data_IF_399221169284
#
_entry.id   IF_399221169284
#
_cell.length_a   1.000
_cell.length_b   1.000
_cell.length_c   1.000
_cell.angle_alpha   90.00
_cell.angle_beta   90.00
_cell.angle_gamma   90.00
#
_symmetry.space_group_name_H-M   'P 1'
#
loop_
_entity.id
_entity.type
_entity.pdbx_description
1 polymer ?
#
# COMPACT_ATOMS: atom_id res chain seq x y z
N UNK A 1 -7.00 -7.99 22.90
CA UNK A 1 -8.81 -8.85 23.12
C UNK A 1 -9.75 -8.17 23.67
N UNK A 2 -10.25 -7.63 22.54
CA UNK A 2 -11.50 -6.60 22.65
C UNK A 2 -12.15 -6.75 20.94
N UNK A 3 -13.21 -7.37 20.98
CA UNK A 3 -14.18 -7.06 19.70
C UNK A 3 -14.69 -8.28 18.91
N UNK A 4 -14.64 -9.64 18.59
CA UNK A 4 -14.47 -10.09 17.79
C UNK A 4 -15.63 -11.30 18.04
N UNK A 5 -16.95 -10.62 19.15
CA UNK A 5 -18.18 -11.19 19.62
C UNK A 5 -19.24 -9.98 19.45
N UNK A 6 -20.05 -9.92 18.23
CA UNK A 6 -20.83 -9.67 18.05
C UNK A 6 -21.38 -9.61 16.64
N UNK A 7 -20.46 -9.66 15.48
CA UNK A 7 -20.67 -9.46 14.09
C UNK A 7 -21.80 -10.33 13.63
N UNK A 8 -22.95 -9.75 12.84
CA UNK A 8 -24.21 -10.68 12.31
C UNK A 8 -23.31 -11.31 10.89
N UNK A 9 -23.88 -12.03 10.57
CA UNK A 9 -22.84 -13.24 9.40
C UNK A 9 -22.86 -12.53 8.15
N UNK A 10 -23.60 -11.52 7.80
CA UNK A 10 -22.56 -10.56 6.50
C UNK A 10 -21.54 -9.73 6.83
N UNK A 11 -21.36 -9.30 7.83
CA UNK A 11 -20.36 -8.49 8.44
C UNK A 11 -19.02 -9.43 8.75
N UNK A 12 -19.48 -10.47 9.66
CA UNK A 12 -18.49 -11.40 9.60
C UNK A 12 -17.65 -12.00 8.81
N UNK A 13 -18.48 -12.24 7.61
CA UNK A 13 -18.27 -12.99 6.46
C UNK A 13 -17.18 -12.02 6.11
N UNK A 14 -17.85 -10.60 5.57
CA UNK A 14 -16.78 -9.15 5.21
C UNK A 14 -15.59 -9.53 5.57
N UNK A 15 -15.11 -9.15 6.91
CA UNK A 15 -13.97 -9.00 7.79
C UNK A 15 -13.16 -10.29 7.56
N UNK A 16 -14.07 -11.56 7.58
CA UNK A 16 -12.80 -12.34 7.31
C UNK A 16 -12.66 -12.43 5.69
N UNK A 17 -12.97 -11.66 4.75
CA UNK A 17 -12.79 -11.73 3.54
C UNK A 17 -11.38 -10.54 3.39
N UNK A 18 -11.49 -9.50 4.31
CA UNK A 18 -10.68 -8.26 4.47
C UNK A 18 -9.22 -8.98 5.03
N UNK A 19 -9.84 -9.55 6.24
CA UNK A 19 -8.25 -10.78 6.59
C UNK A 19 -7.91 -11.66 5.41
N UNK A 20 -8.44 -11.87 4.28
CA UNK A 20 -7.61 -12.74 3.41
C UNK A 20 -8.51 -11.93 1.83
N UNK A 21 -7.52 -11.35 1.72
CA UNK A 21 -8.00 -10.71 0.62
C UNK A 21 -7.96 -11.69 -0.80
N UNK A 22 -8.69 -11.45 -1.82
CA UNK A 22 -8.53 -12.41 -3.00
C UNK A 22 -7.69 -11.90 -4.03
N UNK A 23 -7.08 -13.00 -4.41
CA UNK A 23 -6.06 -12.77 -5.50
C UNK A 23 -6.87 -11.91 -6.82
N UNK A 24 -6.17 -11.38 -7.37
CA UNK A 24 -4.47 -11.25 -7.57
C UNK A 24 -3.87 -10.62 -6.60
N UNK A 25 -4.50 -10.30 -5.74
CA UNK A 25 -3.87 -9.32 -4.28
C UNK A 25 -2.93 -9.76 -3.27
N UNK A 26 -3.95 -11.00 -3.68
CA UNK A 26 -3.26 -12.38 -2.51
C UNK A 26 -2.37 -13.07 -3.45
N UNK A 27 -1.06 -13.27 -3.90
CA UNK A 27 -0.38 -14.76 -4.35
C UNK A 27 -0.92 -15.66 -3.17
N UNK A 28 -0.22 -16.59 -3.62
CA UNK A 28 -0.01 -17.34 -1.99
C UNK A 28 1.27 -17.20 -1.01
N UNK A 29 1.69 -16.54 -1.72
CA UNK A 29 3.15 -15.69 -1.08
C UNK A 29 2.03 -14.63 0.07
N UNK A 30 1.74 -13.81 -0.42
CA UNK A 30 0.85 -12.41 0.58
C UNK A 30 -0.21 -12.91 1.75
N UNK A 31 -0.34 -14.69 1.60
CA UNK A 31 -1.14 -14.95 2.45
C UNK A 31 -0.80 -15.81 4.28
N UNK A 32 0.40 -16.38 3.69
CA UNK A 32 1.57 -16.85 4.42
C UNK A 32 2.10 -15.85 5.68
N UNK A 33 2.99 -14.84 4.80
CA UNK A 33 3.40 -13.42 5.64
C UNK A 33 4.25 -14.26 6.12
N UNK A 34 5.56 -15.32 5.90
CA UNK A 34 5.88 -16.31 6.36
C UNK A 34 7.31 -15.51 7.23
N UNK A 35 7.78 -14.12 6.40
CA UNK A 35 9.15 -13.04 6.78
C UNK A 35 9.44 -12.13 8.18
N UNK A 36 9.87 -12.87 8.78
CA UNK A 36 10.17 -11.62 10.04
C UNK A 36 10.89 -10.25 9.42
N UNK A 37 11.22 -9.15 10.13
CA UNK A 37 11.63 -8.31 9.89
C UNK A 37 13.35 -8.55 9.74
N UNK A 38 13.83 -9.89 10.49
CA UNK A 38 15.05 -10.38 10.09
C UNK A 38 14.96 -10.92 8.55
N UNK A 39 14.29 -11.56 8.23
CA UNK A 39 14.06 -12.62 7.18
C UNK A 39 13.83 -11.47 6.04
N UNK A 40 13.30 -10.47 6.53
CA UNK A 40 13.35 -9.00 5.03
C UNK A 40 14.09 -8.98 4.58
N UNK A 41 15.35 -8.30 5.56
CA UNK A 41 16.68 -8.47 5.88
C UNK A 41 17.49 -8.59 5.14
N UNK A 42 17.54 -10.15 5.17
CA UNK A 42 18.23 -11.15 4.62
C UNK A 42 18.18 -11.40 3.16
N UNK A 43 16.50 -11.11 3.11
CA UNK A 43 16.34 -11.31 1.70
C UNK A 43 16.71 -10.22 0.80
N UNK A 44 16.74 -9.12 0.77
CA UNK A 44 16.68 -7.81 0.34
C UNK A 44 18.58 -7.17 0.46
N UNK A 45 19.04 -8.10 1.52
CA UNK A 45 20.67 -7.76 1.34
C UNK A 45 21.06 -6.19 1.85
N UNK A 46 19.89 -6.00 3.03
CA UNK A 46 19.86 -4.48 3.84
C UNK A 46 19.86 -4.90 5.03
N UNK A 47 20.95 -4.04 5.83
CA UNK A 47 20.94 -3.71 7.53
C UNK A 47 19.32 -3.77 7.82
N UNK A 48 19.02 -4.41 9.54
CA UNK A 48 17.97 -4.22 9.78
C UNK A 48 17.68 -2.84 10.34
N UNK A 49 18.67 -2.43 10.31
CA UNK A 49 18.40 -0.92 10.82
C UNK A 49 17.40 0.37 10.02
N UNK A 50 18.41 -0.16 8.92
CA UNK A 50 17.52 0.45 7.83
C UNK A 50 15.95 0.54 7.22
N UNK A 51 15.98 -1.37 7.71
CA UNK A 51 13.98 -1.61 7.19
C UNK A 51 13.46 -1.04 8.99
N UNK A 52 13.82 -1.03 10.02
CA UNK A 52 13.60 -0.17 10.99
C UNK A 52 13.11 1.07 10.68
N UNK A 53 13.46 1.95 10.28
CA UNK A 53 13.61 3.16 9.47
C UNK A 53 12.39 3.16 8.60
N UNK A 54 12.36 2.68 7.62
CA UNK A 54 11.23 2.14 6.70
C UNK A 54 9.75 1.78 7.13
N UNK A 55 9.81 1.00 8.10
CA UNK A 55 8.61 0.37 9.10
C UNK A 55 8.69 1.52 9.91
N UNK A 56 9.12 2.41 10.13
CA UNK A 56 8.58 3.45 11.19
C UNK A 56 8.06 4.70 10.37
N UNK A 57 8.14 5.07 8.89
CA UNK A 57 7.66 5.49 8.22
C UNK A 57 6.31 4.94 7.51
N UNK A 58 5.76 3.85 8.42
CA UNK A 58 4.66 3.45 7.80
C UNK A 58 4.68 2.55 6.26
N UNK A 59 5.67 3.01 5.35
CA UNK A 59 5.75 2.11 4.15
C UNK A 59 5.62 0.63 4.18
N UNK A 60 6.52 -0.16 5.37
CA UNK A 60 6.17 -1.12 5.78
C UNK A 60 5.18 -1.41 6.72
N UNK A 61 4.18 -1.87 6.40
CA UNK A 61 2.92 -2.38 7.44
C UNK A 61 3.29 -4.33 7.49
N UNK A 62 3.17 -4.48 8.91
CA UNK A 62 2.68 -6.06 8.59
C UNK A 62 1.65 -6.50 8.65
N UNK A 63 1.39 -7.47 7.69
CA UNK A 63 0.30 -8.26 7.43
C UNK A 63 -0.43 -8.55 8.93
N UNK A 64 0.70 -9.08 10.38
CA UNK A 64 0.21 -9.65 11.24
C UNK A 64 1.36 -9.86 12.05
N UNK A 65 0.62 -9.47 13.42
CA UNK A 65 1.81 -10.01 14.84
C UNK A 65 1.61 -11.13 15.53
N UNK A 66 2.21 -11.92 14.95
CA UNK A 66 1.97 -13.16 16.38
C UNK A 66 2.24 -13.50 17.58
N UNK A 67 1.81 -14.23 18.16
CA UNK A 67 1.02 -14.50 19.60
C UNK A 67 2.84 -14.19 20.58
N UNK A 68 3.65 -14.04 19.91
CA UNK A 68 5.16 -13.43 20.20
C UNK A 68 5.73 -12.19 20.04
N UNK A 69 4.79 -11.47 20.17
CA UNK A 69 4.96 -10.05 19.55
C UNK A 69 5.63 -9.60 18.24
N UNK A 70 5.74 -10.85 17.57
CA UNK A 70 6.48 -10.59 16.00
C UNK A 70 5.43 -10.40 14.79
N UNK A 71 6.01 -8.97 14.04
CA UNK A 71 5.58 -8.50 12.57
C UNK A 71 6.17 -9.81 11.46
N UNK A 72 4.93 -10.12 11.02
CA UNK A 72 4.94 -11.04 9.89
C UNK A 72 4.78 -10.02 8.38
N UNK A 73 5.22 -10.54 7.63
CA UNK A 73 5.50 -9.90 5.86
C UNK A 73 5.92 -10.66 4.88
N UNK A 74 5.02 -10.54 4.30
CA UNK A 74 5.22 -11.02 2.89
C UNK A 74 6.40 -10.98 1.65
N UNK A 75 5.95 -11.67 1.01
CA UNK A 75 6.50 -11.78 -0.45
C UNK A 75 6.08 -10.34 -1.35
N UNK A 76 5.19 -10.36 -1.63
CA UNK A 76 5.16 -8.62 -1.73
C UNK A 76 5.78 -7.62 -0.99
N UNK A 77 5.93 -7.43 0.34
CA UNK A 77 6.68 -6.50 1.15
C UNK A 77 7.95 -6.55 0.82
N UNK A 78 9.06 -7.73 0.54
CA UNK A 78 9.86 -7.87 0.27
C UNK A 78 10.14 -7.55 -1.34
N UNK A 79 9.39 -7.46 -2.18
CA UNK A 79 9.65 -6.73 -3.39
C UNK A 79 9.01 -5.60 -3.57
N UNK A 80 8.49 -5.50 -2.32
CA UNK A 80 8.46 -3.58 -2.31
C UNK A 80 9.53 -3.10 -1.78
N UNK A 81 10.04 -3.49 -1.18
CA UNK A 81 11.36 -3.46 -0.14
C UNK A 81 12.42 -3.03 -1.36
N UNK A 82 12.61 -4.23 -1.99
CA UNK A 82 13.49 -4.24 -3.01
C UNK A 82 13.85 -2.83 -4.37
N UNK A 83 11.87 -2.55 -3.86
CA UNK A 83 11.72 -1.71 -5.83
C UNK A 83 12.37 0.08 -4.95
N UNK A 84 12.16 -0.04 -3.25
CA UNK A 84 12.51 1.19 -2.77
C UNK A 84 13.93 1.04 -2.98
N UNK A 85 14.96 0.13 -2.64
CA UNK A 85 15.92 0.42 -2.38
C UNK A 85 16.89 0.54 -4.39
N UNK A 86 16.00 -0.11 -5.39
CA UNK A 86 16.56 0.62 -6.87
C UNK A 86 16.53 1.93 -6.76
N UNK A 87 15.91 2.60 -6.31
CA UNK A 87 15.17 4.27 -5.96
C UNK A 87 16.65 4.99 -5.48
N UNK A 88 17.60 4.09 -4.38
CA UNK A 88 18.37 4.10 -3.46
C UNK A 88 20.02 4.12 -4.37
N UNK A 89 19.56 2.50 -5.56
CA UNK A 89 21.12 2.55 -6.34
C UNK A 89 20.91 3.38 -7.53
N UNK A 90 19.58 4.17 -8.06
CA UNK A 90 19.49 4.99 -9.24
C UNK A 90 20.07 6.23 -8.50
N UNK A 91 20.88 6.73 -7.25
CA UNK A 91 21.01 7.61 -6.42
C UNK A 91 20.16 9.01 -5.56
N UNK A 92 19.19 8.15 -5.57
CA UNK A 92 18.17 8.77 -4.62
C UNK A 92 19.07 8.93 -3.53
N UNK A 93 18.85 9.94 -2.72
CA UNK A 93 19.35 9.78 -1.29
C UNK A 93 18.01 9.36 0.18
N UNK A 94 18.89 8.16 1.00
CA UNK A 94 17.98 8.13 1.66
C UNK A 94 17.28 8.78 2.04
N UNK A 95 17.58 9.96 3.16
CA UNK A 95 17.17 10.89 3.63
C UNK A 95 15.81 10.87 3.01
N UNK A 96 16.27 11.54 1.52
CA UNK A 96 14.90 12.11 0.31
C UNK A 96 13.83 10.96 0.37
N UNK A 97 14.56 9.69 0.33
CA UNK A 97 13.30 8.69 0.17
C UNK A 97 12.63 8.52 1.58
N UNK A 98 13.14 8.41 2.50
CA UNK A 98 12.38 8.49 3.45
C UNK A 98 11.72 9.43 4.06
N UNK A 99 11.26 10.88 3.70
CA UNK A 99 11.07 11.67 3.41
C UNK A 99 9.63 11.49 2.68
N UNK A 100 9.99 11.25 1.07
CA UNK A 100 8.87 11.11 0.28
C UNK A 100 7.91 9.95 1.42
N UNK A 101 8.75 8.79 1.34
CA UNK A 101 7.60 7.63 2.42
C UNK A 101 6.99 8.17 3.15
N UNK A 102 7.23 8.94 4.01
CA UNK A 102 6.31 9.73 5.28
C UNK A 102 5.57 9.92 4.34
N UNK A 103 5.73 10.59 4.12
CA UNK A 103 4.57 11.92 2.52
C UNK A 103 3.73 11.61 2.01
N UNK A 104 3.88 9.59 1.61
CA UNK A 104 3.37 8.89 1.11
C UNK A 104 2.57 8.40 1.67
N UNK A 105 2.95 7.80 2.85
CA UNK A 105 2.26 6.95 3.55
C UNK A 105 0.84 8.07 4.33
N UNK A 106 1.45 9.45 4.86
CA UNK A 106 0.53 10.07 5.19
C UNK A 106 -0.60 10.55 4.05
N UNK A 107 -0.37 10.36 2.99
CA UNK A 107 -1.33 10.88 1.79
C UNK A 107 -2.08 9.95 1.53
N UNK A 108 -1.74 8.14 1.86
CA UNK A 108 -2.27 7.02 1.06
C UNK A 108 -3.35 6.80 2.32
N UNK A 109 -3.37 7.32 4.06
CA UNK A 109 -3.51 7.12 4.92
C UNK A 109 -5.35 7.66 4.82
N UNK A 110 -5.11 9.02 4.35
CA UNK A 110 -6.22 9.98 4.01
C UNK A 110 -7.41 9.22 2.82
N UNK A 111 -6.55 9.02 1.87
CA UNK A 111 -7.25 8.18 0.76
C UNK A 111 -7.63 6.69 1.19
N UNK A 112 -7.08 6.05 2.03
CA UNK A 112 -7.94 5.02 2.35
C UNK A 112 -8.65 4.94 3.25
N UNK A 113 -8.64 5.76 4.41
CA UNK A 113 -9.57 5.98 5.11
C UNK A 113 -11.51 6.28 4.38
N UNK A 114 -11.52 7.65 3.29
CA UNK A 114 -12.21 8.25 2.50
C UNK A 114 -12.69 7.26 1.71
N UNK A 115 -11.93 5.81 1.59
CA UNK A 115 -12.11 4.77 0.80
C UNK A 115 -13.09 3.68 1.33
N UNK A 116 -12.46 3.76 2.43
CA UNK A 116 -13.41 2.38 3.66
C UNK A 116 -14.59 3.36 3.94
N UNK A 117 -14.75 4.44 4.46
CA UNK A 117 -15.93 5.33 4.53
C UNK A 117 -17.27 5.09 3.32
N UNK A 118 -16.52 5.18 2.40
CA UNK A 118 -17.57 5.08 1.33
C UNK A 118 -18.10 3.88 0.98
N UNK A 119 -17.16 2.78 1.29
CA UNK A 119 -17.54 1.51 0.95
C UNK A 119 -18.36 1.33 1.94
N UNK A 120 -18.49 1.72 3.46
CA UNK A 120 -19.08 1.11 4.46
C UNK A 120 -20.54 1.89 4.03
N UNK A 121 -20.38 3.32 3.06
CA UNK A 121 -21.55 4.23 3.14
C UNK A 121 -22.82 3.78 2.22
N UNK A 122 -21.64 3.78 0.87
CA UNK A 122 -22.62 3.39 -0.16
C UNK A 122 -22.24 1.83 -1.02
N UNK A 123 -22.16 0.80 -0.38
CA UNK A 123 -22.08 -0.72 -0.34
C UNK A 123 -22.50 -1.21 0.57
N UNK A 124 -22.12 -1.21 2.03
CA UNK A 124 -22.67 -2.15 2.91
C UNK A 124 -23.81 -1.54 3.49
N UNK A 125 -23.75 -0.18 3.81
CA UNK A 125 -25.15 -0.36 4.44
C UNK A 125 -26.27 0.10 3.42
N UNK A 126 -26.63 0.12 1.91
CA UNK A 126 -27.47 -0.27 1.49
C UNK A 126 -27.54 -1.52 1.19
N UNK A 127 -26.56 -2.71 0.96
CA UNK A 127 -26.99 -4.16 0.86
C UNK A 127 -27.48 -4.61 2.26
N UNK A 128 -27.17 -4.23 3.57
CA UNK A 128 -27.64 -4.28 4.84
C UNK A 128 -29.46 -4.17 4.84
N UNK A 129 -29.60 -2.53 3.71
CA UNK A 129 -31.38 -2.10 3.58
C UNK A 129 -31.90 -3.03 2.60
N UNK A 130 -31.12 -3.83 1.81
CA UNK A 130 -32.42 -4.03 0.53
C UNK A 130 -32.11 -5.48 0.54
N UNK A 131 -30.98 -6.37 1.31
CA UNK A 131 -30.97 -7.89 0.81
C UNK A 131 -32.43 -8.28 1.20
N UNK A 132 -32.58 -9.30 0.80
CA UNK A 132 -33.70 -10.30 1.12
C UNK A 132 -33.55 -11.66 2.12
N UNK A 133 -32.09 -11.50 2.14
CA UNK A 133 -31.64 -12.89 3.11
C UNK A 133 -30.13 -12.40 4.21
N UNK A 134 -29.55 -12.68 5.22
CA UNK A 134 -28.40 -13.01 5.12
C UNK A 134 -27.35 -13.20 4.51
N UNK A 135 -27.71 -14.23 3.25
CA UNK A 135 -26.54 -15.09 2.65
C UNK A 135 -26.25 -14.35 1.64
N UNK A 136 -27.79 -13.07 1.14
CA UNK A 136 -27.63 -12.65 -0.03
C UNK A 136 -27.25 -11.63 0.07
N UNK A 137 -26.96 -10.95 1.49
CA UNK A 137 -26.04 -9.84 1.56
C UNK A 137 -24.86 -10.53 1.97
N UNK A 138 -24.62 -11.35 2.74
CA UNK A 138 -22.92 -12.08 2.30
C UNK A 138 -22.09 -12.02 1.07
N UNK A 139 -23.12 -12.70 0.50
CA UNK A 139 -22.98 -12.73 -0.89
C UNK A 139 -22.50 -11.65 -1.63
N UNK A 140 -23.21 -10.49 -1.72
CA UNK A 140 -23.12 -9.61 -2.44
C UNK A 140 -21.84 -8.60 -1.74
N UNK A 141 -21.68 -8.72 0.14
CA UNK A 141 -20.56 -7.87 0.39
C UNK A 141 -19.65 -8.56 0.08
N UNK A 142 -19.56 -9.66 -0.03
CA UNK A 142 -17.71 -10.26 -0.26
C UNK A 142 -17.89 -9.96 -1.85
N UNK A 143 -18.72 -10.32 -2.65
CA UNK A 143 -18.59 -10.50 -4.30
C UNK A 143 -17.95 -8.60 -4.48
N UNK A 144 -19.14 -7.30 -3.74
CA UNK A 144 -18.39 -6.18 -4.08
C UNK A 144 -16.94 -6.10 -3.75
N UNK A 145 -16.31 -6.23 -2.55
CA UNK A 145 -15.18 -6.48 -1.42
C UNK A 145 -14.75 -6.55 -2.63
N UNK A 146 -14.40 -7.84 -3.69
CA UNK A 146 -13.52 -8.74 -4.05
C UNK A 146 -13.23 -8.35 -5.99
N UNK A 147 -14.38 -7.37 -5.83
CA UNK A 147 -14.39 -6.01 -7.63
C UNK A 147 -13.69 -4.89 -7.06
N UNK A 148 -13.78 -4.16 -6.05
CA UNK A 148 -13.55 -2.93 -5.69
C UNK A 148 -12.48 -2.44 -5.45
N UNK A 149 -11.73 -3.56 -4.36
CA UNK A 149 -10.71 -3.72 -4.02
C UNK A 149 -9.43 -3.30 -5.33
N UNK A 150 -9.60 -4.81 -5.87
CA UNK A 150 -8.82 -4.26 -7.56
C UNK A 150 -9.35 -3.15 -8.18
N UNK A 151 -10.20 -2.76 -8.47
CA UNK A 151 -10.42 -1.51 -9.23
C UNK A 151 -9.63 -0.35 -8.44
N UNK A 152 -9.71 -0.49 -7.30
CA UNK A 152 -9.17 0.93 -6.47
C UNK A 152 -7.59 0.82 -6.58
N UNK A 153 -7.07 -0.21 -6.34
CA UNK A 153 -5.58 0.11 -6.83
C UNK A 153 -5.44 -0.09 -8.21
N UNK A 154 -6.10 -0.36 -8.94
CA UNK A 154 -5.49 0.13 -10.45
C UNK A 154 -5.58 1.08 -10.73
N UNK A 155 -6.50 1.39 -9.83
CA UNK A 155 -6.90 3.31 -10.19
C UNK A 155 -5.49 4.46 -10.16
N UNK A 156 -5.46 3.88 -8.80
CA UNK A 156 -4.72 4.72 -7.86
C UNK A 156 -3.06 4.55 -8.38
N UNK A 157 -2.52 3.42 -8.46
CA UNK A 157 -1.40 3.35 -9.55
C UNK A 157 -1.27 3.63 -10.53
N UNK A 158 -2.01 3.77 -11.54
CA UNK A 158 -2.04 4.66 -12.92
C UNK A 158 -2.56 6.13 -12.51
N UNK A 159 -2.70 6.25 -11.82
CA UNK A 159 -3.00 7.97 -11.73
C UNK A 159 -1.42 8.31 -11.16
N UNK A 160 -1.19 7.41 -10.07
CA UNK A 160 0.00 8.41 -9.45
C UNK A 160 1.11 8.01 -10.60
N UNK A 161 1.37 7.34 -11.62
CA UNK A 161 2.20 7.09 -12.62
C UNK A 161 2.19 7.94 -13.97
N UNK A 162 0.80 8.57 -14.15
CA UNK A 162 0.75 9.58 -14.63
C UNK A 162 0.91 11.04 -14.08
N UNK A 163 0.43 11.00 -12.86
CA UNK A 163 1.03 12.31 -12.52
C UNK A 163 2.80 12.80 -12.26
N UNK A 164 3.56 11.30 -11.97
CA UNK A 164 4.88 11.35 -12.46
C UNK A 164 5.35 11.81 -13.41
N UNK A 165 4.66 10.71 -14.46
CA UNK A 165 5.47 11.18 -16.15
C UNK A 165 5.14 12.88 -16.33
N UNK A 166 3.98 13.29 -15.88
CA UNK A 166 3.27 14.65 -15.89
C UNK A 166 4.44 15.85 -15.62
N UNK A 167 4.91 15.55 -14.17
CA UNK A 167 5.32 16.59 -13.43
C UNK A 167 6.54 16.25 -14.19
N UNK A 168 7.39 15.09 -14.23
CA UNK A 168 8.68 15.17 -14.97
C UNK A 168 8.85 15.84 -16.56
N UNK A 169 7.36 15.71 -17.21
CA UNK A 169 7.70 15.96 -18.67
C UNK A 169 7.68 17.87 -18.61
N UNK A 170 7.42 18.19 -17.70
CA UNK A 170 6.66 19.95 -17.45
C UNK A 170 8.65 20.19 -16.77
N UNK A 171 9.36 19.28 -15.93
CA UNK A 171 10.37 19.90 -14.75
C UNK A 171 11.30 19.65 -15.66
N UNK A 172 11.69 18.62 -16.41
CA UNK A 172 13.02 18.42 -16.86
C UNK A 172 13.81 18.92 -17.92
N UNK A 173 12.82 19.57 -18.77
CA UNK A 173 12.90 20.25 -19.93
C UNK A 173 13.46 21.81 -19.75
N UNK A 174 12.56 22.30 -18.50
CA UNK A 174 13.37 23.45 -17.57
C UNK A 174 14.65 23.46 -17.07
N UNK A 175 14.59 22.34 -16.39
CA UNK A 175 15.87 21.85 -16.01
C UNK A 175 16.59 21.86 -17.12
N UNK A 176 17.01 21.57 -17.53
CA UNK A 176 18.10 20.84 -18.95
C UNK A 176 18.63 22.30 -19.79
N UNK A 177 17.57 23.11 -19.77
CA UNK A 177 18.04 24.56 -20.07
C UNK A 177 18.18 25.38 -19.41
N UNK A 178 18.48 25.30 -18.09
CA UNK A 178 19.14 26.44 -17.26
C UNK A 178 20.14 25.80 -16.98
N UNK A 179 20.74 24.24 -16.98
CA UNK A 179 22.35 23.90 -16.51
C UNK A 179 22.54 24.38 -18.14
N UNK A 180 22.51 24.76 -19.41
CA UNK A 180 22.84 25.03 -20.17
C UNK A 180 23.23 26.34 -20.65
N UNK A 181 22.21 27.44 -20.04
CA UNK A 181 22.23 28.72 -19.61
C UNK A 181 23.43 29.12 -18.64
N UNK A 182 23.84 28.38 -17.53
CA UNK A 182 24.85 28.34 -16.47
C UNK A 182 25.81 28.50 -17.22
N UNK A 183 26.45 26.99 -18.11
CA UNK A 183 27.52 26.70 -18.49
C UNK A 183 28.07 28.04 -19.31
N UNK A 184 27.34 28.90 -20.05
CA UNK A 184 27.18 30.09 -21.42
C UNK A 184 27.82 31.07 -20.94
N UNK A 185 27.25 31.34 -19.23
CA UNK A 185 27.54 32.73 -18.88
C UNK A 185 28.62 32.90 -18.13
N UNK A 186 29.55 31.90 -17.83
CA UNK A 186 31.22 31.95 -17.12
C UNK A 186 32.47 32.28 -17.98
N UNK A 187 32.05 32.47 -19.48
CA UNK A 187 32.92 32.60 -20.03
C UNK A 187 33.39 34.28 -20.61
N UNK A 188 33.17 34.90 -19.78
CA UNK A 188 33.18 36.64 -20.03
C UNK A 188 34.50 37.60 -19.07
#
# INVERSE_FOLDING_TARGET
MAGEHDLDPPDAALARAVERPPAPWSSDDDREAPFTLDDVAEQVGAGRALLDAVARTGLLLPHSVDEDGVARYSAADVASVRAGLTLLEAGLPLGELLDLARRTDAAVGEIAEAAVDAFLQFVRDPVRGTAASEDEATQRLVTAYERMLPATERLVAHHLRRRVLHDAARRIPAALADDLGAETGNGG
#
